data_IF_750750878767
#
_entry.id   IF_750750878767
#
_cell.length_a   1.000
_cell.length_b   1.000
_cell.length_c   1.000
_cell.angle_alpha   90.00
_cell.angle_beta   90.00
_cell.angle_gamma   90.00
#
_symmetry.space_group_name_H-M   'P 1'
#
loop_
_entity.id
_entity.type
_entity.pdbx_description
1 polymer ?
#
# COMPACT_ATOMS: atom_id res chain seq x y z
N UNK A 1 5.42 51.50 -21.77
CA UNK A 1 4.64 50.67 -21.61
C UNK A 1 5.16 49.38 -21.32
N UNK A 2 5.67 48.75 -20.14
CA UNK A 2 5.99 47.09 -20.25
C UNK A 2 5.09 45.88 -19.90
N UNK A 3 4.23 45.57 -20.72
CA UNK A 3 3.34 44.80 -20.22
C UNK A 3 4.39 43.25 -19.68
N UNK A 4 4.22 42.96 -18.74
CA UNK A 4 4.62 41.56 -18.13
C UNK A 4 3.24 40.50 -17.99
N UNK A 5 3.69 39.60 -19.27
CA UNK A 5 2.60 38.65 -19.04
C UNK A 5 3.34 37.52 -18.28
N UNK A 6 2.28 37.35 -16.95
CA UNK A 6 2.65 36.51 -16.20
C UNK A 6 2.08 35.08 -16.59
N UNK A 7 2.56 33.67 -16.98
CA UNK A 7 2.30 32.87 -17.43
C UNK A 7 2.12 32.03 -15.98
N UNK A 8 1.10 31.65 -15.28
CA UNK A 8 0.39 30.65 -14.44
C UNK A 8 0.64 29.48 -15.14
N UNK A 9 1.48 29.08 -14.39
CA UNK A 9 1.89 27.11 -14.88
C UNK A 9 1.22 26.71 -13.52
N UNK A 10 0.03 26.04 -14.37
CA UNK A 10 -0.65 24.91 -13.39
C UNK A 10 -0.53 23.61 -13.63
N UNK A 11 0.17 23.04 -12.16
CA UNK A 11 0.78 21.99 -12.56
C UNK A 11 -0.30 20.81 -12.00
N UNK A 12 -0.94 19.99 -13.02
CA UNK A 12 -1.74 19.46 -12.66
C UNK A 12 -1.03 18.28 -11.84
N UNK A 13 -0.98 17.53 -10.48
CA UNK A 13 -0.32 16.40 -10.01
C UNK A 13 -1.84 15.32 -10.32
N UNK A 14 -1.16 14.60 -10.88
CA UNK A 14 -1.88 13.06 -11.09
C UNK A 14 -1.76 12.78 -10.10
N UNK A 15 -3.02 12.43 -9.37
CA UNK A 15 -3.11 11.63 -8.27
C UNK A 15 -3.36 10.02 -8.89
N UNK A 16 -3.00 8.95 -8.65
CA UNK A 16 -3.11 7.92 -8.55
C UNK A 16 -4.73 7.12 -7.76
N UNK A 17 -5.67 7.01 -8.47
CA UNK A 17 -6.83 6.23 -7.56
C UNK A 17 -6.50 5.46 -6.18
N UNK A 18 -7.46 6.04 -5.36
CA UNK A 18 -7.50 5.57 -3.71
C UNK A 18 -7.78 3.55 -4.33
N UNK A 19 -7.27 2.71 -4.29
CA UNK A 19 -7.84 1.27 -3.81
C UNK A 19 -8.04 0.92 -2.27
N UNK A 20 -9.41 1.41 -1.90
CA UNK A 20 -9.58 1.48 -0.52
C UNK A 20 -9.82 0.18 0.29
N UNK A 21 -9.80 -1.13 -0.62
CA UNK A 21 -10.32 -2.50 -0.31
C UNK A 21 -10.20 -3.57 -0.99
N UNK A 22 -10.11 -5.13 -0.33
CA UNK A 22 -10.05 -5.93 -1.35
C UNK A 22 -10.74 -5.80 -2.45
N UNK A 23 -10.38 -5.74 -3.79
CA UNK A 23 -11.03 -5.93 -4.82
C UNK A 23 -11.47 -4.51 -5.57
N UNK A 24 -11.00 -3.00 -5.00
CA UNK A 24 -10.95 -1.51 -5.47
C UNK A 24 -12.24 -1.24 -4.60
N UNK A 25 -12.77 -0.55 -5.34
CA UNK A 25 -13.20 1.23 -4.45
C UNK A 25 -14.87 0.65 -5.27
N UNK A 26 -15.20 -0.48 -5.98
CA UNK A 26 -15.89 -0.41 -6.72
C UNK A 26 -16.14 -2.48 -6.63
N UNK A 27 -15.63 -3.12 -5.65
CA UNK A 27 -15.63 -4.33 -5.46
C UNK A 27 -15.24 -5.38 -6.84
N UNK A 28 -15.15 -4.73 -7.75
CA UNK A 28 -15.01 -5.57 -9.07
C UNK A 28 -12.86 -5.89 -9.82
N UNK A 29 -12.31 -5.48 -8.63
CA UNK A 29 -10.99 -6.10 -9.38
C UNK A 29 -10.73 -5.24 -10.57
N UNK A 30 -11.34 -4.21 -11.18
CA UNK A 30 -10.94 -3.50 -11.99
C UNK A 30 -10.03 -2.05 -11.62
N UNK A 31 -9.00 -1.89 -12.50
CA UNK A 31 -8.65 -0.34 -12.18
C UNK A 31 -9.31 0.34 -13.29
N UNK A 32 -10.14 1.80 -13.42
CA UNK A 32 -10.09 2.38 -14.21
C UNK A 32 -8.96 3.52 -14.65
N UNK A 33 -8.08 3.19 -13.79
CA UNK A 33 -6.67 4.34 -14.26
C UNK A 33 -6.16 3.79 -15.49
N UNK A 34 -5.76 4.69 -16.25
CA UNK A 34 -4.94 3.92 -17.29
C UNK A 34 -3.85 4.31 -17.16
N UNK A 35 -2.68 3.88 -16.41
CA UNK A 35 -1.45 4.52 -16.00
C UNK A 35 -0.32 4.18 -17.17
N UNK A 36 0.15 5.29 -17.48
CA UNK A 36 1.03 5.49 -18.62
C UNK A 36 1.96 4.06 -17.97
N UNK A 37 2.60 3.50 -19.41
CA UNK A 37 3.42 2.12 -19.92
C UNK A 37 4.71 2.17 -18.57
N UNK A 38 4.24 0.69 -17.62
CA UNK A 38 5.09 1.00 -16.50
C UNK A 38 6.79 0.89 -17.01
N UNK A 39 7.43 1.66 -16.43
CA UNK A 39 8.85 1.12 -16.41
C UNK A 39 9.34 0.69 -15.42
N UNK A 40 9.32 -0.75 -15.53
CA UNK A 40 9.34 -1.90 -14.40
C UNK A 40 11.24 -1.72 -14.45
N UNK A 41 12.08 -1.16 -14.68
CA UNK A 41 13.66 -0.56 -14.67
C UNK A 41 13.85 -0.56 -13.38
N UNK A 42 13.18 0.62 -12.90
CA UNK A 42 13.35 1.63 -11.83
C UNK A 42 12.27 1.05 -10.33
N UNK A 43 13.08 0.89 -9.72
CA UNK A 43 12.23 0.20 -8.33
C UNK A 43 12.61 1.45 -7.81
N UNK A 44 11.47 2.27 -6.76
CA UNK A 44 11.26 3.72 -6.07
C UNK A 44 11.57 3.10 -5.13
N UNK A 45 11.23 2.16 -4.21
CA UNK A 45 11.53 1.80 -3.17
C UNK A 45 10.56 0.40 -2.83
N UNK A 46 12.06 -0.55 -1.70
CA UNK A 46 11.08 -1.53 -1.48
C UNK A 46 11.19 -2.22 0.38
N UNK A 47 10.01 -2.83 0.44
CA UNK A 47 9.63 -3.08 2.27
C UNK A 47 9.47 -4.41 2.57
N UNK A 48 10.14 -4.94 3.45
CA UNK A 48 9.94 -6.15 3.72
C UNK A 48 8.26 -5.55 5.33
N UNK A 49 8.08 -6.29 5.08
CA UNK A 49 6.76 -6.30 6.12
C UNK A 49 6.30 -7.54 6.52
N UNK A 50 7.30 -8.90 6.69
CA UNK A 50 7.14 -10.65 6.62
C UNK A 50 6.54 -11.38 5.73
N UNK A 51 5.43 -12.12 6.36
CA UNK A 51 5.04 -13.36 5.99
C UNK A 51 3.91 -12.75 5.92
N UNK A 52 3.02 -13.09 4.82
CA UNK A 52 1.25 -12.95 4.65
C UNK A 52 0.81 -13.00 3.49
N UNK A 53 -0.74 -13.63 3.33
CA UNK A 53 -1.23 -13.14 1.92
C UNK A 53 -2.29 -12.20 1.86
N UNK A 54 -2.76 -11.34 2.68
CA UNK A 54 -3.32 -10.03 2.95
C UNK A 54 -2.79 -9.15 1.54
N UNK A 55 -4.38 -8.46 0.81
CA UNK A 55 -4.14 -7.58 -0.43
C UNK A 55 -3.74 -6.82 0.63
N UNK A 56 -3.40 -5.52 -0.41
CA UNK A 56 -2.50 -4.21 0.21
C UNK A 56 -4.30 -3.48 -0.21
N UNK A 57 -4.44 -2.62 0.82
CA UNK A 57 -5.32 -1.42 0.18
C UNK A 57 -4.17 -0.28 0.36
N UNK A 58 -4.76 0.98 -0.63
CA UNK A 58 -4.41 2.03 -0.55
C UNK A 58 -5.38 3.73 -0.38
N UNK A 59 -5.06 4.61 0.02
CA UNK A 59 -6.07 5.51 0.36
C UNK A 59 -5.13 7.39 0.78
N UNK A 60 -5.59 7.81 0.09
CA UNK A 60 -5.19 9.24 0.38
C UNK A 60 -3.39 9.57 0.59
N UNK A 61 -2.53 8.95 -0.53
CA UNK A 61 -1.23 8.59 -0.23
C UNK A 61 -0.60 7.59 0.83
N UNK A 62 -0.90 6.62 1.51
CA UNK A 62 -0.52 5.96 2.41
C UNK A 62 -1.42 4.29 1.65
N UNK A 63 -0.35 3.38 2.23
CA UNK A 63 -0.13 1.88 1.98
C UNK A 63 -1.18 1.11 3.27
N UNK A 64 -1.45 0.67 2.95
CA UNK A 64 -2.30 -0.28 4.20
C UNK A 64 -1.56 -1.94 4.49
N UNK A 65 -1.13 -2.57 5.15
CA UNK A 65 -0.60 -3.82 4.85
C UNK A 65 -0.59 -4.52 6.26
N UNK A 66 -0.92 -5.98 5.79
CA UNK A 66 -0.61 -6.98 7.11
C UNK A 66 0.86 -7.91 7.28
N UNK A 67 1.30 -7.57 8.22
CA UNK A 67 2.61 -8.93 7.84
C UNK A 67 2.79 -9.38 8.85
N UNK A 68 3.10 -10.78 8.96
CA UNK A 68 3.66 -11.98 9.98
C UNK A 68 5.34 -11.77 10.17
N UNK A 69 5.57 -11.05 11.54
CA UNK A 69 7.09 -11.92 11.90
C UNK A 69 7.27 -12.81 13.08
N UNK A 70 8.53 -13.09 12.91
CA UNK A 70 8.79 -14.31 14.05
C UNK A 70 8.83 -15.99 14.01
N UNK A 71 9.32 -16.49 14.63
CA UNK A 71 8.94 -17.74 14.43
C UNK A 71 7.77 -18.78 15.04
N UNK A 72 7.66 -19.91 14.97
CA UNK A 72 6.93 -20.77 15.73
C UNK A 72 6.74 -20.36 17.51
N UNK A 73 7.59 -19.82 17.53
CA UNK A 73 7.32 -19.28 19.41
C UNK A 73 7.07 -18.39 19.69
N UNK A 74 7.02 -17.34 18.86
CA UNK A 74 6.37 -16.00 19.40
C UNK A 74 6.27 -15.44 17.80
N UNK A 75 4.76 -15.69 17.63
CA UNK A 75 4.53 -14.71 15.73
C UNK A 75 4.11 -13.42 16.49
N UNK A 76 4.34 -12.11 15.86
CA UNK A 76 3.70 -10.97 15.72
C UNK A 76 2.97 -10.65 14.46
N UNK A 77 1.76 -10.16 14.22
CA UNK A 77 0.91 -9.93 13.01
C UNK A 77 1.36 -8.16 13.25
N UNK A 78 1.58 -7.48 12.27
CA UNK A 78 1.93 -5.92 12.21
C UNK A 78 0.78 -5.19 11.26
N UNK A 79 0.06 -4.37 11.49
CA UNK A 79 -0.80 -4.07 10.43
C UNK A 79 0.06 -2.47 10.16
N UNK A 80 0.85 -1.93 9.23
CA UNK A 80 1.36 -0.94 8.61
C UNK A 80 0.76 0.47 7.66
N UNK A 81 0.90 1.39 8.04
CA UNK A 81 0.68 2.54 7.51
C UNK A 81 1.94 3.10 7.03
N UNK A 82 1.94 3.05 5.55
CA UNK A 82 3.15 3.59 4.97
C UNK A 82 2.95 4.71 3.93
N UNK A 83 3.91 5.68 4.25
CA UNK A 83 4.02 6.43 2.74
C UNK A 83 4.16 5.79 1.64
N UNK A 84 3.04 6.16 0.41
CA UNK A 84 2.86 5.73 -1.05
C UNK A 84 4.52 6.20 -1.81
N UNK A 85 4.91 7.28 -1.43
CA UNK A 85 5.98 8.15 -2.00
C UNK A 85 7.22 7.57 -1.55
N UNK A 86 7.33 6.95 -0.65
CA UNK A 86 8.96 7.16 0.18
C UNK A 86 9.23 5.53 0.64
N UNK A 87 7.98 4.91 0.70
CA UNK A 87 8.24 3.28 1.77
C UNK A 87 8.04 3.60 3.34
N UNK A 88 8.61 4.63 3.37
CA UNK A 88 8.99 5.08 5.16
C UNK A 88 7.11 4.31 5.86
N UNK A 89 7.85 3.59 6.87
CA UNK A 89 6.20 3.59 8.28
C UNK A 89 5.96 5.10 8.14
N UNK A 90 4.89 5.37 8.89
CA UNK A 90 3.97 6.25 8.96
C UNK A 90 3.60 5.97 10.68
N UNK A 91 2.80 4.88 10.44
CA UNK A 91 2.76 4.37 12.05
C UNK A 91 2.74 2.85 11.69
N UNK A 92 2.22 2.00 12.85
CA UNK A 92 2.18 0.57 12.98
C UNK A 92 1.62 0.29 14.25
N UNK A 93 1.08 -0.83 14.16
CA UNK A 93 0.32 -1.80 15.52
C UNK A 93 0.48 -3.29 15.23
N UNK A 94 1.21 -3.48 16.68
CA UNK A 94 1.88 -4.89 16.86
C UNK A 94 0.83 -5.74 17.44
N UNK A 95 0.96 -6.74 17.32
CA UNK A 95 -0.11 -7.20 18.27
C UNK A 95 0.22 -9.48 17.94
N UNK A 96 0.00 -9.93 19.18
CA UNK A 96 0.72 -11.14 19.07
C UNK A 96 -0.55 -12.06 18.51
N UNK A 97 0.29 -12.70 17.62
CA UNK A 97 -0.72 -13.89 16.75
C UNK A 97 -0.28 -15.34 15.94
N UNK A 98 -0.93 -16.34 16.08
CA UNK A 98 -0.33 -17.49 16.05
C UNK A 98 -0.63 -17.80 14.38
N UNK A 99 0.93 -17.96 14.11
CA UNK A 99 1.36 -18.76 12.89
C UNK A 99 0.83 -20.10 12.55
N UNK A 100 -0.48 -20.14 11.45
CA UNK A 100 -0.94 -21.34 10.91
C UNK A 100 0.02 -21.74 9.87
N UNK A 101 0.77 -22.63 10.04
CA UNK A 101 1.68 -22.76 8.87
C UNK A 101 1.70 -24.27 8.28
N UNK A 102 0.55 -25.02 8.65
CA UNK A 102 0.32 -26.17 7.96
C UNK A 102 -0.12 -26.70 6.90
N UNK A 103 -0.52 -25.70 6.08
CA UNK A 103 -0.78 -25.88 4.40
C UNK A 103 -0.30 -24.53 3.50
N UNK A 104 0.56 -23.50 4.63
CA UNK A 104 1.56 -22.63 3.55
C UNK A 104 2.26 -22.10 4.75
N UNK A 105 3.31 -21.03 4.53
CA UNK A 105 3.83 -20.58 5.28
C UNK A 105 3.28 -19.46 6.23
N UNK A 106 1.95 -19.32 6.28
CA UNK A 106 1.55 -18.88 7.31
C UNK A 106 0.90 -17.49 7.37
N UNK A 107 0.48 -16.34 8.39
CA UNK A 107 0.46 -15.37 8.45
C UNK A 107 -1.05 -14.23 7.48
N UNK A 108 -0.58 -13.14 7.63
CA UNK A 108 -2.48 -12.62 8.14
C UNK A 108 -2.98 -12.72 6.25
N UNK A 109 -4.37 -13.09 6.06
CA UNK A 109 -4.90 -13.40 4.74
C UNK A 109 -6.36 -11.95 5.17
N UNK A 110 -6.65 -11.80 5.94
CA UNK A 110 -7.30 -10.31 5.72
C UNK A 110 -6.75 -9.24 5.47
N UNK A 111 -7.25 -9.04 4.26
CA UNK A 111 -6.92 -7.91 3.68
C UNK A 111 -7.45 -6.09 4.25
N UNK A 112 -6.75 -5.36 4.71
CA UNK A 112 -7.54 -3.99 5.19
C UNK A 112 -8.25 -3.42 4.14
N UNK A 113 -9.43 -2.96 5.09
CA UNK A 113 -10.81 -2.47 4.26
C UNK A 113 -10.70 -0.83 5.10
N UNK A 114 -10.87 0.23 4.22
CA UNK A 114 -10.80 1.47 4.30
C UNK A 114 -12.42 2.05 4.47
N UNK A 115 -12.64 2.74 5.30
CA UNK A 115 -13.91 3.89 5.45
C UNK A 115 -13.94 4.71 5.13
#
# INVERSE_FOLDING_TARGET
MRVFLVFLVIIFTVKGADWPNWRGPDHDGISKEQPPRPNFSKILWRKDIGVGFSSLAVSGGRIFALGCSGNKNGNKETFYCISKETGKTLWQDTYPAALVDYLHEGGPCASPTLL
#
